data_IF_538101386729
#
_entry.id   IF_538101386729
#
_cell.length_a   1.000
_cell.length_b   1.000
_cell.length_c   1.000
_cell.angle_alpha   90.00
_cell.angle_beta   90.00
_cell.angle_gamma   90.00
#
_symmetry.space_group_name_H-M   'P 1'
#
loop_
_entity.id
_entity.type
_entity.pdbx_description
1 polymer ?
#
# COMPACT_ATOMS: atom_id res chain seq x y z
N UNK A 1 13.58 33.49 -2.82
CA UNK A 1 14.14 32.15 -2.23
C UNK A 1 13.97 30.91 -2.04
N UNK A 2 14.30 30.73 -4.14
CA UNK A 2 14.02 28.88 -4.73
C UNK A 2 14.60 28.12 -3.64
N UNK A 3 14.01 27.75 -2.42
CA UNK A 3 14.06 26.36 -2.21
C UNK A 3 14.08 25.64 -3.18
N UNK A 4 15.16 25.04 -3.57
CA UNK A 4 15.62 23.87 -4.00
C UNK A 4 14.86 22.68 -3.37
N UNK A 5 14.01 22.01 -4.46
CA UNK A 5 13.43 20.40 -3.81
C UNK A 5 14.45 19.72 -3.82
N UNK A 6 15.14 19.38 -2.94
CA UNK A 6 16.18 18.75 -2.46
C UNK A 6 15.72 17.10 -2.58
N UNK A 7 16.37 16.22 -3.18
CA UNK A 7 16.09 15.01 -3.75
C UNK A 7 15.07 13.45 -2.91
N UNK A 8 15.14 14.16 -1.43
CA UNK A 8 14.31 13.00 -0.74
C UNK A 8 13.03 12.70 -1.24
N UNK A 9 11.97 13.78 -1.66
CA UNK A 9 10.58 13.31 -3.33
C UNK A 9 11.30 12.30 -3.57
N UNK A 10 12.50 12.25 -4.52
CA UNK A 10 12.70 11.30 -5.39
C UNK A 10 12.54 10.11 -4.72
N UNK A 11 12.99 9.59 -3.78
CA UNK A 11 13.38 8.44 -3.21
C UNK A 11 12.06 8.13 -2.63
N UNK A 12 10.92 8.96 -1.79
CA UNK A 12 10.13 8.44 -1.46
C UNK A 12 9.27 7.77 -2.81
N UNK A 13 8.98 8.76 -4.21
CA UNK A 13 8.70 8.26 -5.43
C UNK A 13 8.41 7.20 -5.73
N UNK A 14 10.35 6.75 -5.82
CA UNK A 14 10.81 5.57 -5.99
C UNK A 14 10.48 4.59 -5.63
N UNK A 15 10.27 4.86 -4.50
CA UNK A 15 10.00 3.78 -2.88
C UNK A 15 8.51 3.53 -3.48
N UNK A 16 7.85 4.40 -3.90
CA UNK A 16 6.24 4.36 -3.74
C UNK A 16 6.06 3.52 -5.32
N UNK A 17 6.86 4.35 -6.06
CA UNK A 17 6.44 3.12 -7.59
C UNK A 17 7.03 1.77 -7.66
N UNK A 18 8.51 1.50 -6.78
CA UNK A 18 8.92 0.64 -7.22
C UNK A 18 7.96 -0.48 -6.32
N UNK A 19 7.39 -0.28 -4.88
CA UNK A 19 6.58 -1.17 -4.47
C UNK A 19 4.81 -1.23 -5.23
N UNK A 20 5.02 -0.53 -5.66
CA UNK A 20 3.72 -0.24 -7.13
C UNK A 20 4.12 -1.52 -8.07
N UNK A 21 5.23 -1.12 -8.74
CA UNK A 21 5.51 -2.24 -9.68
C UNK A 21 5.59 -3.67 -9.07
N UNK A 22 6.08 -3.54 -7.63
CA UNK A 22 6.42 -5.44 -7.68
C UNK A 22 5.09 -5.73 -7.31
N UNK A 23 3.98 -5.00 -6.68
CA UNK A 23 2.90 -5.36 -6.88
C UNK A 23 2.19 -5.77 -7.89
N UNK A 24 2.63 -4.70 -8.74
CA UNK A 24 1.52 -5.17 -9.99
C UNK A 24 2.30 -6.62 -10.74
N UNK A 25 4.22 -6.88 -10.59
CA UNK A 25 4.72 -7.67 -10.56
C UNK A 25 4.17 -9.08 -10.23
N UNK A 26 3.83 -9.15 -9.36
CA UNK A 26 3.14 -9.99 -8.64
C UNK A 26 1.78 -10.63 -8.99
N UNK A 27 1.10 -9.86 -9.21
CA UNK A 27 -0.25 -9.80 -9.49
C UNK A 27 -0.14 -10.57 -10.82
N UNK A 28 0.59 -10.06 -11.98
CA UNK A 28 0.93 -10.57 -13.81
C UNK A 28 1.12 -11.89 -12.99
N UNK A 29 2.03 -12.04 -12.23
CA UNK A 29 2.83 -13.52 -11.83
C UNK A 29 1.81 -14.71 -11.91
N UNK A 30 0.55 -14.40 -10.56
CA UNK A 30 -0.32 -14.38 -10.13
C UNK A 30 -1.78 -15.17 -10.73
N UNK A 31 -1.66 -14.01 -11.84
CA UNK A 31 -2.72 -14.27 -13.39
C UNK A 31 -1.91 -15.23 -14.33
N UNK A 32 -0.61 -15.00 -14.71
CA UNK A 32 -0.41 -16.36 -15.68
C UNK A 32 -0.65 -17.66 -15.10
N UNK A 33 -0.19 -17.76 -13.69
CA UNK A 33 -0.97 -19.19 -13.13
C UNK A 33 -1.93 -19.52 -13.01
N UNK A 34 -3.17 -18.76 -12.89
CA UNK A 34 -4.67 -19.10 -13.10
C UNK A 34 -5.34 -19.33 -14.36
N UNK A 35 -4.40 -19.37 -15.61
CA UNK A 35 -5.00 -19.77 -16.67
C UNK A 35 -6.66 -19.43 -16.89
N UNK A 36 -7.11 -18.63 -16.02
CA UNK A 36 -8.71 -18.13 -15.97
C UNK A 36 -9.09 -16.78 -16.23
N UNK A 37 -9.40 -16.80 -17.39
CA UNK A 37 -9.42 -15.05 -17.73
C UNK A 37 -10.52 -14.69 -16.92
N UNK A 38 -11.49 -15.23 -16.44
CA UNK A 38 -12.70 -14.74 -15.75
C UNK A 38 -12.42 -14.28 -14.15
N UNK A 39 -11.31 -14.69 -13.51
CA UNK A 39 -10.58 -14.60 -12.47
C UNK A 39 -9.82 -13.21 -12.76
N UNK A 40 -9.35 -13.19 -13.70
CA UNK A 40 -8.40 -11.68 -14.59
C UNK A 40 -8.95 -10.98 -14.26
N UNK A 41 -10.59 -10.43 -14.53
CA UNK A 41 -11.42 -9.37 -14.83
C UNK A 41 -11.91 -9.26 -13.24
N UNK A 42 -12.29 -10.11 -12.36
CA UNK A 42 -12.82 -9.65 -11.38
C UNK A 42 -11.53 -8.91 -10.02
N UNK A 43 -10.26 -9.66 -9.84
CA UNK A 43 -9.48 -9.61 -9.28
C UNK A 43 -8.26 -8.17 -9.65
N UNK A 44 -8.17 -8.12 -10.84
CA UNK A 44 -7.17 -7.24 -11.15
C UNK A 44 -7.39 -5.58 -11.24
N UNK A 45 -9.04 -5.17 -11.61
CA UNK A 45 -9.35 -3.70 -11.43
C UNK A 45 -9.41 -3.41 -10.06
N UNK A 46 -9.87 -4.02 -8.78
CA UNK A 46 -10.06 -3.67 -7.94
C UNK A 46 -8.75 -4.06 -7.18
N UNK A 47 -7.66 -4.60 -7.62
CA UNK A 47 -6.77 -4.59 -7.11
C UNK A 47 -5.77 -3.69 -7.89
N UNK A 48 -5.81 -3.31 -8.42
CA UNK A 48 -5.17 -1.69 -9.20
C UNK A 48 -5.32 -0.51 -8.76
N UNK A 49 -6.94 -0.86 -8.69
CA UNK A 49 -7.64 0.81 -8.09
C UNK A 49 -7.27 0.69 -6.70
N UNK A 50 -7.52 -0.16 -5.93
CA UNK A 50 -7.04 0.05 -4.42
C UNK A 50 -5.76 0.41 -4.54
N UNK A 51 -4.60 0.11 -5.59
CA UNK A 51 -2.76 0.42 -5.08
C UNK A 51 -3.04 1.98 -6.15
N UNK A 52 -4.00 1.96 -7.00
CA UNK A 52 -3.39 3.54 -7.30
C UNK A 52 -3.94 4.44 -6.35
N UNK A 53 -5.09 4.01 -5.91
CA UNK A 53 -5.33 5.27 -4.64
C UNK A 53 -4.93 4.88 -2.99
N UNK A 54 -4.61 4.34 -2.78
CA UNK A 54 -2.82 4.06 -1.75
C UNK A 54 -1.69 4.83 -2.43
N UNK A 55 -1.36 4.80 -3.31
CA UNK A 55 -0.30 5.36 -4.00
C UNK A 55 -0.62 7.32 -3.76
N UNK A 56 -1.62 6.98 -4.39
CA UNK A 56 -1.96 8.69 -4.61
C UNK A 56 -2.12 9.50 -2.86
N UNK A 57 -2.85 8.83 -1.84
CA UNK A 57 -3.12 8.90 -0.73
C UNK A 57 -1.87 9.37 0.16
N UNK A 58 -0.70 8.18 -0.30
CA UNK A 58 0.60 8.17 0.33
C UNK A 58 1.17 9.13 -0.10
N UNK A 59 1.15 10.05 -1.55
CA UNK A 59 1.94 10.59 -1.61
C UNK A 59 1.21 11.97 -1.21
N UNK A 60 0.14 12.66 -1.50
CA UNK A 60 -0.84 13.69 -0.96
C UNK A 60 -0.75 14.12 0.44
N UNK A 61 -0.93 12.43 0.93
CA UNK A 61 -0.40 12.84 3.01
C UNK A 61 1.14 13.49 3.28
N UNK A 62 2.12 12.62 2.30
CA UNK A 62 3.09 12.88 2.76
C UNK A 62 3.65 14.23 2.25
N UNK A 63 3.22 14.87 0.86
CA UNK A 63 3.49 16.09 0.59
C UNK A 63 2.82 17.11 1.45
N UNK A 64 1.50 17.02 2.03
CA UNK A 64 0.81 18.09 2.50
C UNK A 64 1.62 17.95 3.96
N UNK A 65 2.13 16.62 4.42
CA UNK A 65 2.92 17.44 6.12
C UNK A 65 3.84 18.24 6.15
N UNK A 66 4.87 17.70 4.90
CA UNK A 66 6.25 18.48 4.37
C UNK A 66 5.77 19.57 3.84
N UNK A 67 4.36 19.90 3.39
CA UNK A 67 4.71 21.89 3.40
C UNK A 67 4.19 22.47 4.75
N UNK A 68 3.49 21.83 5.06
CA UNK A 68 3.05 22.32 6.65
C UNK A 68 3.44 22.26 7.41
N UNK A 69 4.59 21.46 7.78
CA UNK A 69 5.37 21.03 9.28
C UNK A 69 6.94 21.02 8.66
N UNK A 70 7.37 21.04 7.38
CA UNK A 70 8.81 21.01 7.29
C UNK A 70 9.37 19.33 6.89
N UNK A 71 10.58 19.60 6.20
CA UNK A 71 10.70 18.00 5.47
C UNK A 71 11.11 16.95 6.60
N UNK A 72 11.65 17.54 7.78
CA UNK A 72 12.64 17.01 8.61
C UNK A 72 11.33 16.87 9.94
N UNK A 73 10.65 17.41 9.86
CA UNK A 73 9.52 17.20 11.10
C UNK A 73 9.38 15.57 11.70
N UNK A 74 8.67 15.77 13.09
CA UNK A 74 8.28 14.07 13.48
C UNK A 74 6.81 14.08 12.63
N UNK A 75 6.20 15.24 13.01
CA UNK A 75 4.94 14.86 11.95
C UNK A 75 4.91 14.58 10.28
N UNK A 76 5.67 14.79 9.74
CA UNK A 76 6.02 14.61 8.42
C UNK A 76 6.49 13.13 8.27
N UNK A 77 7.25 12.76 9.22
CA UNK A 77 7.74 11.28 9.25
C UNK A 77 6.98 10.04 9.44
N UNK A 78 5.49 10.51 10.98
CA UNK A 78 4.95 10.16 11.07
C UNK A 78 3.52 10.00 10.10
N UNK A 79 3.23 10.92 9.09
CA UNK A 79 2.36 10.74 8.00
C UNK A 79 3.02 9.65 7.03
N UNK A 80 4.45 9.94 6.50
CA UNK A 80 5.29 8.81 5.78
C UNK A 80 4.49 7.08 6.58
N UNK A 81 4.84 7.19 7.65
CA UNK A 81 4.88 5.64 8.36
C UNK A 81 2.90 5.28 8.41
N UNK A 82 2.45 6.82 8.98
CA UNK A 82 0.83 6.23 8.93
C UNK A 82 0.23 5.66 7.72
N UNK A 83 0.69 6.45 6.49
CA UNK A 83 0.22 6.32 5.07
C UNK A 83 0.62 4.91 5.10
N UNK A 84 2.15 4.78 5.16
CA UNK A 84 2.66 3.45 4.60
C UNK A 84 1.78 2.09 5.70
N UNK A 85 1.52 2.08 6.64
CA UNK A 85 1.01 1.15 7.28
C UNK A 85 -0.87 1.04 7.01
N UNK A 86 -1.01 2.03 6.86
CA UNK A 86 -2.57 2.20 6.02
C UNK A 86 -2.78 1.90 4.81
N UNK A 87 -1.66 1.59 4.34
CA UNK A 87 -1.73 1.23 2.83
C UNK A 87 -1.64 -0.19 2.53
N UNK A 88 -0.42 -0.46 3.81
CA UNK A 88 -0.44 -2.19 4.07
C UNK A 88 -1.76 -2.87 4.66
N UNK A 89 -1.96 -2.40 5.33
CA UNK A 89 -3.38 -2.96 5.77
C UNK A 89 -4.41 -2.98 4.96
N UNK A 90 -4.37 -1.82 4.40
CA UNK A 90 -5.97 -1.90 3.17
C UNK A 90 -5.51 -3.24 2.26
N UNK A 91 -4.18 -3.18 1.58
CA UNK A 91 -3.21 -4.04 0.65
C UNK A 91 -4.34 -5.42 1.37
N UNK A 92 -3.75 -5.83 2.61
CA UNK A 92 -3.54 -7.32 2.89
C UNK A 92 -5.43 -7.27 3.26
N UNK A 93 -6.40 -6.53 3.60
CA UNK A 93 -7.34 -6.59 3.28
C UNK A 93 -8.01 -7.05 2.02
N UNK A 94 -7.38 -6.24 0.99
CA UNK A 94 -7.66 -6.51 -0.22
C UNK A 94 -7.30 -7.93 -0.96
N UNK A 95 -5.77 -8.19 -0.64
CA UNK A 95 -5.94 -9.94 -0.61
C UNK A 95 -6.52 -10.56 -0.03
N UNK A 96 -7.12 -10.35 1.35
CA UNK A 96 -7.76 -11.31 1.81
C UNK A 96 -9.49 -11.40 1.43
N UNK A 97 -9.57 -10.47 0.97
CA UNK A 97 -11.31 -10.35 0.74
C UNK A 97 -11.31 -10.99 -0.78
N UNK A 98 -10.05 -10.80 -1.79
CA UNK A 98 -10.30 -11.35 -3.27
C UNK A 98 -9.17 -12.13 -3.85
N UNK A 99 -7.85 -11.78 -3.40
CA UNK A 99 -7.04 -12.86 -3.72
C UNK A 99 -7.05 -14.28 -3.45
N UNK A 100 -7.33 -14.11 -1.90
CA UNK A 100 -7.12 -15.66 -0.88
C UNK A 100 -8.05 -16.41 -1.36
N UNK A 101 -9.21 -16.33 -1.68
CA UNK A 101 -10.47 -17.06 -1.71
C UNK A 101 -10.49 -17.84 -3.25
N UNK A 102 -9.97 -16.76 -4.46
CA UNK A 102 -9.43 -17.36 -5.23
C UNK A 102 -8.11 -18.26 -5.52
N UNK A 103 -7.38 -17.69 -4.75
CA UNK A 103 -6.09 -18.96 -4.56
C UNK A 103 -6.57 -20.05 -4.50
N UNK A 104 -7.52 -20.36 -3.28
CA UNK A 104 -8.18 -21.71 -2.45
C UNK A 104 -8.73 -22.52 -3.53
N UNK A 105 -9.26 -21.87 -4.31
CA UNK A 105 -9.74 -22.71 -5.80
C UNK A 105 -8.75 -23.13 -6.61
N UNK A 106 -7.77 -22.48 -6.61
CA UNK A 106 -6.77 -23.02 -7.79
C UNK A 106 -5.27 -23.77 -6.90
N UNK A 107 -5.02 -24.97 -7.28
CA UNK A 107 -4.14 -25.31 -6.51
C UNK A 107 -2.42 -25.13 -7.03
N UNK A 108 -2.70 -25.16 -8.31
CA UNK A 108 -1.72 -25.12 -9.17
C UNK A 108 -0.78 -23.30 -9.02
N UNK A 109 -1.41 -22.13 -8.94
CA UNK A 109 -0.81 -20.87 -8.03
C UNK A 109 -0.81 -21.23 -7.26
N UNK A 110 -1.03 -22.04 -6.30
CA UNK A 110 -0.72 -22.10 -4.84
C UNK A 110 0.83 -22.75 -4.68
N UNK A 111 1.16 -23.43 -5.68
CA UNK A 111 2.16 -23.93 -5.83
C UNK A 111 3.34 -23.12 -6.53
N UNK A 112 3.03 -22.37 -6.99
CA UNK A 112 3.95 -21.23 -7.82
C UNK A 112 3.80 -20.21 -6.66
N UNK A 113 3.22 -20.08 -6.02
CA UNK A 113 3.41 -18.97 -4.80
C UNK A 113 4.94 -19.48 -4.02
N UNK A 114 4.41 -21.11 -3.48
CA UNK A 114 4.77 -22.14 -2.81
C UNK A 114 6.49 -22.33 -2.85
N UNK A 115 6.67 -22.47 -4.30
CA UNK A 115 8.20 -22.24 -4.87
C UNK A 115 9.04 -20.77 -4.80
N UNK A 116 8.14 -19.87 -5.38
CA UNK A 116 8.62 -18.56 -4.77
C UNK A 116 8.62 -18.20 -3.67
N UNK A 117 8.98 -18.92 -2.74
CA UNK A 117 8.79 -18.79 -1.05
C UNK A 117 7.47 -17.46 -0.57
N UNK A 118 6.58 -17.40 -1.29
CA UNK A 118 5.66 -16.57 -1.01
C UNK A 118 5.04 -17.45 0.08
N UNK A 119 5.01 -16.80 1.70
CA UNK A 119 3.69 -16.62 2.70
C UNK A 119 2.88 -16.38 2.52
N UNK A 120 1.63 -17.46 2.29
CA UNK A 120 0.12 -17.42 2.21
C UNK A 120 -0.37 -17.21 3.51
N UNK A 121 0.06 -17.33 4.67
CA UNK A 121 0.06 -17.43 6.22
C UNK A 121 0.19 -15.94 6.22
N UNK A 122 -0.87 -14.78 6.34
CA UNK A 122 -0.59 -13.85 7.32
C UNK A 122 -1.38 -13.60 8.29
N UNK A 123 -1.05 -13.28 9.54
CA UNK A 123 -1.37 -13.38 10.84
C UNK A 123 -2.91 -12.20 10.54
N UNK A 124 -3.82 -12.70 10.93
CA UNK A 124 -5.05 -12.05 10.86
C UNK A 124 -5.26 -11.35 11.65
N UNK A 125 -4.81 -10.88 12.61
CA UNK A 125 -4.45 -9.52 13.35
C UNK A 125 -3.39 -8.32 13.33
N UNK A 126 -2.52 -8.86 12.18
CA UNK A 126 -1.53 -8.08 11.49
C UNK A 126 -2.19 -6.75 10.81
N UNK A 127 -3.26 -7.15 9.62
CA UNK A 127 -3.65 -6.65 9.16
C UNK A 127 -4.74 -5.42 9.37
N UNK A 128 -5.75 -5.93 10.56
CA UNK A 128 -6.01 -5.31 11.83
C UNK A 128 -5.35 -3.95 12.41
N UNK A 129 -4.29 -4.71 12.95
CA UNK A 129 -3.09 -3.75 13.84
C UNK A 129 -2.91 -2.70 12.84
N UNK A 130 -2.32 -3.16 11.54
CA UNK A 130 -1.71 -1.90 10.42
C UNK A 130 -2.65 -1.02 10.56
N UNK A 131 -4.06 -1.54 9.67
CA UNK A 131 -5.21 -0.68 9.37
C UNK A 131 -5.35 0.62 10.56
N UNK A 132 -5.14 -0.21 12.12
CA UNK A 132 -5.77 0.99 12.90
C UNK A 132 -4.51 1.87 13.37
N UNK A 133 -3.30 1.41 13.09
CA UNK A 133 -2.06 2.01 13.53
C UNK A 133 -2.18 3.60 12.24
N UNK A 134 -1.99 2.84 11.35
CA UNK A 134 -2.37 3.95 10.14
C UNK A 134 -3.45 4.80 10.21
N UNK A 135 -4.50 4.54 10.20
CA UNK A 135 -5.80 5.37 10.53
C UNK A 135 -5.58 6.41 11.73
N UNK A 136 -4.85 5.89 13.27
CA UNK A 136 -4.79 6.55 14.02
C UNK A 136 -3.66 7.68 13.77
N UNK A 137 -2.46 7.20 13.59
CA UNK A 137 -1.49 8.50 12.67
C UNK A 137 -1.87 9.08 12.25
N UNK A 138 -2.88 9.20 10.59
CA UNK A 138 -3.46 9.90 9.85
C UNK A 138 -4.42 10.69 10.86
N UNK A 139 -5.38 10.38 11.40
CA UNK A 139 -6.40 10.88 12.29
C UNK A 139 -5.56 12.27 13.56
N UNK A 140 -4.89 11.48 13.46
CA UNK A 140 -3.65 12.60 14.94
C UNK A 140 -3.08 13.71 14.16
N UNK A 141 -2.96 13.42 12.90
CA UNK A 141 -2.18 14.60 11.42
C UNK A 141 -3.05 15.33 11.72
N UNK A 142 -4.42 14.66 11.43
CA UNK A 142 -5.54 15.57 10.99
C UNK A 142 -6.09 16.89 11.67
N UNK A 143 -6.14 16.27 13.39
CA UNK A 143 -6.01 16.56 14.03
C UNK A 143 -5.18 18.14 14.71
N UNK A 144 -3.89 17.47 14.33
CA UNK A 144 -3.17 18.59 14.18
C UNK A 144 -3.26 19.88 13.21
N UNK A 145 -3.48 19.47 12.32
CA UNK A 145 -3.57 19.93 11.35
C UNK A 145 -5.03 21.48 11.76
N UNK A 146 -6.25 20.87 12.03
CA UNK A 146 -6.93 21.75 12.74
C UNK A 146 -6.88 22.68 13.31
N UNK A 147 -5.66 22.31 14.92
CA UNK A 147 -5.77 22.85 15.81
C UNK A 147 -4.97 23.73 15.74
N UNK A 148 -4.01 23.77 14.71
CA UNK A 148 -3.02 24.86 14.71
C UNK A 148 -3.66 25.50 12.84
N UNK A 149 -4.93 25.72 12.27
CA UNK A 149 -5.58 26.60 11.63
C UNK A 149 -5.98 28.04 12.21
#
# INVERSE_FOLDING_TARGET
MTDSLTPRSRAAAIGSAAGFLAWVVALAILLFATTESSVVGRVVPPCLFASLGLWALTTITTEAARSRFGATSREATMALLGSIAFAIGCLLVVVDALVLPVLQTQPDALGVLRSLGATTAVSPWLRSSLLACGAACLAWLAWRWTSRA
#
